data_IF_551723346124
#
_entry.id   IF_551723346124
#
_cell.length_a   1.000
_cell.length_b   1.000
_cell.length_c   1.000
_cell.angle_alpha   90.00
_cell.angle_beta   90.00
_cell.angle_gamma   90.00
#
_symmetry.space_group_name_H-M   'P 1'
#
loop_
_entity.id
_entity.type
_entity.pdbx_description
1 polymer ?
#
# COMPACT_ATOMS: atom_id res chain seq x y z
N UNK A 1 -2.09 9.29 1.72
CA UNK A 1 -3.24 9.44 2.79
C UNK A 1 -2.81 10.07 3.95
N UNK A 2 -3.49 10.35 4.43
CA UNK A 2 -3.21 11.49 6.09
C UNK A 2 -3.51 10.25 6.89
N UNK A 3 -3.08 10.15 8.08
CA UNK A 3 -3.62 9.36 9.10
C UNK A 3 -4.16 10.17 10.04
N UNK A 4 -4.78 9.34 10.91
CA UNK A 4 -5.62 9.83 11.91
C UNK A 4 -4.23 10.39 13.33
N UNK A 5 -4.71 11.32 14.01
CA UNK A 5 -3.72 11.41 14.85
C UNK A 5 -3.05 10.14 15.52
N UNK A 6 -1.88 10.02 16.19
CA UNK A 6 -1.87 9.02 17.39
C UNK A 6 -2.02 7.28 16.53
N UNK A 7 -1.43 7.36 15.15
CA UNK A 7 -1.49 6.04 14.49
C UNK A 7 -0.25 5.47 14.72
N UNK A 8 0.70 6.65 14.60
CA UNK A 8 2.20 5.68 14.33
C UNK A 8 2.97 4.60 15.32
N UNK A 9 2.46 4.77 15.99
CA UNK A 9 2.40 3.20 16.84
C UNK A 9 2.06 1.68 15.97
N UNK A 10 0.63 2.40 15.58
CA UNK A 10 -0.28 0.94 14.68
C UNK A 10 0.41 1.13 13.16
N UNK A 11 0.51 2.26 13.11
CA UNK A 11 1.76 1.98 11.36
C UNK A 11 2.57 1.25 11.07
N UNK A 12 3.60 1.82 12.61
CA UNK A 12 4.67 0.61 12.83
C UNK A 12 4.90 -1.04 13.13
N UNK A 13 3.48 -1.04 13.83
CA UNK A 13 3.00 -2.48 14.15
C UNK A 13 2.79 -2.96 12.90
N UNK A 14 1.81 -2.38 11.75
CA UNK A 14 1.77 -3.14 10.49
C UNK A 14 2.72 -3.03 9.61
N UNK A 15 3.48 -2.42 9.88
CA UNK A 15 4.89 -2.24 8.70
C UNK A 15 5.49 -3.56 9.03
N UNK A 16 5.61 -3.92 10.39
CA UNK A 16 6.73 -5.12 10.70
C UNK A 16 5.54 -6.36 10.64
N UNK A 17 4.58 -6.40 10.70
CA UNK A 17 3.45 -7.55 10.20
C UNK A 17 3.50 -7.96 9.06
N UNK A 18 3.65 -6.86 8.23
CA UNK A 18 3.28 -7.38 6.44
C UNK A 18 4.85 -7.45 6.46
N UNK A 19 6.38 -7.28 6.81
CA UNK A 19 7.52 -7.62 6.23
C UNK A 19 7.67 -9.23 6.95
N UNK A 20 7.34 -9.41 8.58
CA UNK A 20 7.14 -10.84 8.84
C UNK A 20 6.36 -11.73 7.63
N UNK A 21 4.97 -11.44 7.52
CA UNK A 21 4.67 -11.86 6.20
C UNK A 21 4.76 -11.65 5.05
N UNK A 22 5.96 -11.92 4.62
CA UNK A 22 6.86 -11.27 3.49
C UNK A 22 6.02 -12.32 2.21
N UNK A 23 6.14 -13.23 2.33
CA UNK A 23 5.78 -14.50 1.42
C UNK A 23 4.18 -14.36 1.28
N UNK A 24 2.94 -13.78 1.86
CA UNK A 24 1.85 -13.60 2.44
C UNK A 24 1.74 -12.21 1.00
N UNK A 25 2.34 -11.78 1.28
CA UNK A 25 2.62 -10.06 0.72
C UNK A 25 2.85 -10.43 -0.63
N UNK A 26 4.01 -11.13 -0.77
CA UNK A 26 4.50 -11.48 -2.23
C UNK A 26 3.37 -11.87 -3.24
N UNK A 27 2.83 -13.29 -2.61
CA UNK A 27 1.19 -13.74 -3.23
C UNK A 27 0.21 -13.26 -3.82
N UNK A 28 0.42 -12.01 -2.73
CA UNK A 28 -0.95 -10.95 -3.53
C UNK A 28 -0.61 -10.08 -4.30
N UNK A 29 0.78 -9.58 -4.55
CA UNK A 29 1.17 -8.78 -5.13
C UNK A 29 0.95 -9.73 -6.74
N UNK A 30 1.29 -10.96 -6.86
CA UNK A 30 1.36 -11.52 -8.30
C UNK A 30 0.20 -11.72 -8.63
N UNK A 31 -1.09 -12.31 -7.79
CA UNK A 31 -2.13 -11.92 -8.13
C UNK A 31 -2.92 -11.12 -8.93
N UNK A 32 -2.10 -10.04 -8.06
CA UNK A 32 -2.44 -8.17 -8.73
C UNK A 32 -2.20 -7.88 -10.25
N UNK A 33 -0.56 -8.57 -10.65
CA UNK A 33 0.32 -8.47 -11.23
C UNK A 33 0.83 -6.88 -11.28
N UNK A 34 1.44 -6.58 -9.52
CA UNK A 34 2.06 -5.56 -8.89
C UNK A 34 3.57 -6.41 -9.38
N UNK A 35 4.45 -5.15 -9.64
CA UNK A 35 6.17 -5.65 -9.46
C UNK A 35 6.36 -5.27 -8.13
N UNK A 36 6.19 -4.23 -7.97
CA UNK A 36 6.56 -2.99 -6.94
C UNK A 36 5.66 -2.38 -5.96
N UNK A 37 5.09 -2.88 -4.70
CA UNK A 37 4.79 -1.99 -3.76
C UNK A 37 5.86 -1.54 -2.95
N UNK A 38 5.45 0.01 -2.34
CA UNK A 38 7.32 0.51 -1.86
C UNK A 38 5.48 1.82 -1.08
N UNK A 39 5.79 1.70 -0.06
CA UNK A 39 4.84 2.64 1.11
C UNK A 39 5.91 3.30 2.17
N UNK A 40 5.54 4.73 1.86
CA UNK A 40 6.57 5.87 2.66
C UNK A 40 6.06 6.32 3.57
N UNK A 41 6.54 6.37 4.92
CA UNK A 41 6.05 7.61 6.27
C UNK A 41 6.75 8.87 6.12
N UNK A 42 5.63 9.95 5.35
CA UNK A 42 5.66 11.35 5.74
C UNK A 42 5.45 12.05 7.09
N UNK A 43 6.08 12.31 7.74
CA UNK A 43 5.65 13.07 9.15
C UNK A 43 5.87 14.79 8.92
N UNK A 44 5.19 14.87 9.11
CA UNK A 44 4.89 17.04 9.26
C UNK A 44 4.76 17.39 9.99
N UNK A 45 4.44 18.71 10.48
CA UNK A 45 3.96 19.74 11.19
C UNK A 45 2.70 19.55 11.50
N UNK A 46 1.60 19.52 10.29
CA UNK A 46 0.76 19.58 9.77
C UNK A 46 -0.15 18.13 10.05
N UNK A 47 0.92 16.55 10.46
CA UNK A 47 0.20 15.51 10.27
C UNK A 47 1.10 14.86 10.26
N UNK A 48 0.67 13.47 10.18
CA UNK A 48 1.47 12.25 9.36
C UNK A 48 0.63 11.29 8.12
N UNK A 49 1.58 11.16 7.18
CA UNK A 49 1.23 10.52 6.19
C UNK A 49 1.51 9.32 5.20
N UNK A 50 0.55 8.30 4.74
CA UNK A 50 1.34 7.19 4.26
C UNK A 50 1.54 7.30 2.77
N UNK A 51 2.63 7.40 1.94
CA UNK A 51 2.59 7.64 0.70
C UNK A 51 2.94 6.44 -0.21
N UNK A 52 1.75 5.92 -0.82
CA UNK A 52 2.13 4.08 -1.60
C UNK A 52 2.61 4.67 -2.89
N UNK A 53 3.79 3.80 -3.29
CA UNK A 53 4.05 3.39 -4.60
C UNK A 53 3.45 2.30 -5.49
N UNK A 54 3.30 1.97 -6.56
CA UNK A 54 2.99 1.09 -6.99
C UNK A 54 3.16 0.43 -8.62
N UNK A 55 3.71 -0.39 -8.79
CA UNK A 55 4.22 -0.49 -10.56
C UNK A 55 3.52 -1.96 -10.82
N UNK A 56 2.28 -1.70 -11.31
CA UNK A 56 1.65 -3.21 -11.75
C UNK A 56 1.76 -3.17 -13.34
N UNK A 57 1.74 -4.32 -13.79
CA UNK A 57 1.22 -4.28 -15.03
C UNK A 57 -0.02 -4.29 -16.20
N UNK A 58 -1.03 -4.24 -14.98
CA UNK A 58 -2.33 -4.52 -15.48
C UNK A 58 -3.04 -3.68 -14.57
N UNK A 59 -3.91 -2.32 -14.41
CA UNK A 59 -4.52 -1.45 -13.19
C UNK A 59 -5.89 -1.84 -13.33
N UNK A 60 -6.16 -2.75 -14.48
CA UNK A 60 -7.73 -3.27 -14.49
C UNK A 60 -7.51 -4.44 -14.13
N UNK A 61 -6.67 -5.45 -13.91
CA UNK A 61 -6.13 -6.80 -13.59
C UNK A 61 -6.11 -6.75 -11.84
N UNK A 62 -5.22 -5.75 -11.90
CA UNK A 62 -4.74 -5.30 -10.12
C UNK A 62 -6.06 -4.84 -9.19
N UNK A 63 -6.93 -3.81 -9.88
CA UNK A 63 -8.33 -3.73 -9.37
C UNK A 63 -9.10 -5.17 -9.12
N UNK A 64 -9.43 -5.60 -10.03
CA UNK A 64 -10.28 -7.12 -9.87
C UNK A 64 -9.48 -7.99 -9.03
N UNK A 65 -8.24 -7.92 -8.78
CA UNK A 65 -7.76 -8.89 -7.68
C UNK A 65 -7.90 -8.63 -6.74
N UNK A 66 -7.55 -7.64 -6.53
CA UNK A 66 -7.59 -6.67 -5.00
C UNK A 66 -9.41 -7.11 -4.71
N UNK A 67 -10.40 -6.75 -5.19
CA UNK A 67 -11.85 -6.98 -5.49
C UNK A 67 -11.61 -8.32 -4.89
N UNK A 68 -11.10 -9.03 -5.75
CA UNK A 68 -11.76 -10.94 -5.16
C UNK A 68 -10.69 -11.25 -4.36
N UNK A 69 -9.61 -10.61 -4.01
CA UNK A 69 -8.83 -11.13 -2.78
C UNK A 69 -9.48 -12.33 -1.77
N UNK A 70 -8.90 -13.15 -1.71
CA UNK A 70 -9.67 -14.25 -0.06
C UNK A 70 -8.08 -14.33 0.73
N UNK A 71 -6.92 -13.37 0.06
CA UNK A 71 -5.50 -13.77 1.15
C UNK A 71 -5.92 -13.34 2.24
N UNK A 72 -5.56 -13.68 3.65
CA UNK A 72 -5.75 -13.16 4.94
C UNK A 72 -5.28 -12.15 5.53
N UNK A 73 -3.89 -11.67 4.65
CA UNK A 73 -3.35 -10.68 4.43
C UNK A 73 -3.54 -9.60 3.90
N UNK A 74 -4.20 -9.81 3.54
CA UNK A 74 -5.32 -8.57 2.46
C UNK A 74 -6.43 -8.29 3.52
N UNK A 75 -6.80 -8.68 4.20
CA UNK A 75 -8.05 -8.64 5.11
C UNK A 75 -7.52 -8.32 6.11
N UNK A 76 -6.22 -8.27 6.88
CA UNK A 76 -5.59 -8.04 7.79
C UNK A 76 -5.24 -6.61 7.55
N UNK A 77 -4.64 -6.00 6.29
CA UNK A 77 -4.45 -5.14 5.83
C UNK A 77 -5.97 -3.54 5.88
N UNK A 78 -6.71 -4.38 4.80
CA UNK A 78 -7.68 -3.74 4.74
C UNK A 78 -8.47 -3.23 6.41
N UNK A 79 -8.43 -3.95 7.01
CA UNK A 79 -8.83 -3.68 8.79
C UNK A 79 -8.01 -2.20 9.71
N UNK A 80 -6.48 -2.65 9.10
CA UNK A 80 -5.55 -1.76 9.53
C UNK A 80 -6.14 -0.13 9.18
N UNK A 81 -5.82 -0.33 7.99
CA UNK A 81 -6.29 0.96 7.39
C UNK A 81 -7.46 1.51 7.27
N UNK A 82 -8.63 0.62 7.97
CA UNK A 82 -9.69 1.55 8.66
C UNK A 82 -9.53 2.00 9.84
N UNK A 83 -8.50 1.14 10.92
CA UNK A 83 -8.23 1.77 11.96
C UNK A 83 -7.62 3.26 11.98
N UNK A 84 -6.63 3.16 10.87
CA UNK A 84 -5.50 4.52 10.64
C UNK A 84 -5.82 5.91 9.67
N UNK A 85 -6.08 5.33 8.68
CA UNK A 85 -6.65 6.16 7.68
C UNK A 85 -7.61 7.09 8.02
N UNK A 86 -7.75 8.83 8.17
CA UNK A 86 -8.32 9.77 7.92
C UNK A 86 -9.07 10.06 6.47
N UNK A 87 -7.88 10.19 5.61
CA UNK A 87 -8.53 10.55 4.38
C UNK A 87 -7.56 10.04 3.74
N UNK A 88 -8.32 9.89 2.05
CA UNK A 88 -7.06 9.46 0.97
C UNK A 88 -7.24 10.30 -0.12
N UNK A 89 -6.19 10.52 -0.83
CA UNK A 89 -5.72 11.84 -2.01
C UNK A 89 -4.98 10.91 -2.89
N UNK A 90 -5.47 10.76 -4.18
CA UNK A 90 -4.68 10.01 -5.21
C UNK A 90 -3.35 11.03 -5.60
N UNK A 91 -2.48 11.36 -5.84
CA UNK A 91 -1.08 11.64 -6.10
C UNK A 91 -1.27 11.69 -8.03
N UNK A 92 -0.72 13.05 -8.41
CA UNK A 92 -0.82 13.24 -9.82
C UNK A 92 0.50 12.80 -10.31
N UNK A 93 0.29 11.81 -11.15
CA UNK A 93 1.75 11.31 -12.17
C UNK A 93 2.29 12.57 -13.12
N UNK A 94 3.24 13.36 -12.91
CA UNK A 94 3.66 13.85 -13.68
C UNK A 94 4.79 13.37 -14.85
N UNK A 95 5.71 12.59 -14.45
CA UNK A 95 6.54 11.85 -15.33
C UNK A 95 6.61 10.08 -14.73
N UNK A 96 7.07 9.72 -15.72
CA UNK A 96 7.27 8.20 -15.22
C UNK A 96 8.54 7.74 -16.29
N UNK A 97 9.85 7.72 -16.24
CA UNK A 97 11.21 7.65 -16.86
C UNK A 97 11.41 5.97 -15.93
N UNK A 98 10.95 4.67 -17.02
CA UNK A 98 11.62 3.49 -16.89
C UNK A 98 12.31 3.08 -17.56
N UNK A 99 13.70 3.29 -17.22
CA UNK A 99 14.88 2.57 -18.19
C UNK A 99 14.83 0.70 -18.20
N UNK A 100 14.08 0.08 -17.56
CA UNK A 100 14.04 -1.63 -17.07
C UNK A 100 13.58 -1.88 -18.47
N UNK A 101 12.50 -1.11 -19.09
CA UNK A 101 11.90 -1.27 -20.22
C UNK A 101 12.48 -0.76 -21.60
N UNK A 102 13.38 -0.62 -21.84
CA UNK A 102 13.95 0.07 -22.94
C UNK A 102 14.08 -0.88 -24.02
#
# INVERSE_FOLDING_TARGET
MRLKPGSLPRVREWAAELTRRREEVMATLRDETARIESVFLESTADGDFLVYYMRVDDADADRRAVERSTHAIDAYHRAVMQEIVESRHPLELLVDFDRTRE
#
